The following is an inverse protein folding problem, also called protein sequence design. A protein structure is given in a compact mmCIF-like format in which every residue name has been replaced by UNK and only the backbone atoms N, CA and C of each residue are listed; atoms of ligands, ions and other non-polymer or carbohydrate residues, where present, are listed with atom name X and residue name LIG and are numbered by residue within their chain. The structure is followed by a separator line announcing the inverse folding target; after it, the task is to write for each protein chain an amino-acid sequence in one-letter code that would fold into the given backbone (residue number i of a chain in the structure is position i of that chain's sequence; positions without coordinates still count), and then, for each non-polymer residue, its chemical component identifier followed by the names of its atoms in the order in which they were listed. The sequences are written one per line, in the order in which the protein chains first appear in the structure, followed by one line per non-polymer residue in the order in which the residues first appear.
data_IF_598625998523
#
_entry.id   IF_598625998523
#
_cell.length_a   1.000
_cell.length_b   1.000
_cell.length_c   1.000
_cell.angle_alpha   90.00
_cell.angle_beta   90.00
_cell.angle_gamma   90.00
#
_symmetry.space_group_name_H-M   'P 1'
#
loop_
_entity.id
_entity.type
_entity.pdbx_description
1 polymer ?
#
# COMPACT_ATOMS: atom_id res chain seq x y z
N UNK A 1 47.82 14.94 -28.66
CA UNK A 1 46.72 15.49 -27.92
C UNK A 1 45.53 14.43 -28.12
N UNK A 2 45.31 14.21 -26.80
CA UNK A 2 43.94 13.49 -26.92
C UNK A 2 42.94 13.76 -26.64
N UNK A 3 42.08 13.87 -26.95
CA UNK A 3 40.34 14.49 -26.79
C UNK A 3 39.89 13.70 -26.27
N UNK A 4 39.45 14.15 -24.70
CA UNK A 4 38.76 13.63 -23.62
C UNK A 4 37.14 13.58 -24.10
N UNK A 5 36.54 12.66 -24.69
CA UNK A 5 35.15 12.65 -24.99
C UNK A 5 34.10 12.91 -23.76
N UNK A 6 33.50 14.18 -23.57
CA UNK A 6 32.48 14.56 -22.23
C UNK A 6 31.37 13.75 -22.69
N UNK A 7 31.00 12.40 -22.65
CA UNK A 7 29.71 11.38 -21.97
C UNK A 7 28.85 12.40 -21.14
N UNK A 8 27.94 12.74 -21.83
CA UNK A 8 26.81 14.15 -21.08
C UNK A 8 25.87 13.19 -21.03
N UNK A 9 25.95 12.32 -19.74
CA UNK A 9 24.73 11.23 -19.31
C UNK A 9 23.52 12.26 -18.81
N UNK A 10 22.67 12.06 -19.78
CA UNK A 10 21.37 12.23 -19.67
C UNK A 10 20.94 12.41 -17.71
N UNK A 11 20.50 13.33 -17.00
CA UNK A 11 20.25 13.43 -15.62
C UNK A 11 19.14 12.35 -15.60
N UNK A 12 19.22 11.80 -14.58
CA UNK A 12 17.96 10.35 -14.51
C UNK A 12 16.66 11.46 -14.08
N UNK A 13 15.32 10.57 -14.73
CA UNK A 13 13.81 11.37 -14.37
C UNK A 13 14.11 11.39 -13.15
N UNK A 14 13.94 12.40 -12.20
CA UNK A 14 13.69 12.78 -11.05
C UNK A 14 11.97 12.04 -11.39
N UNK A 15 12.02 10.87 -10.40
CA UNK A 15 10.63 10.65 -9.48
C UNK A 15 9.84 11.67 -8.80
N UNK A 16 8.93 11.72 -9.01
CA UNK A 16 7.62 12.51 -8.40
C UNK A 16 8.11 12.79 -6.73
N UNK A 17 8.50 13.56 -6.16
CA UNK A 17 8.55 13.39 -4.52
C UNK A 17 7.01 12.71 -4.21
N UNK A 18 7.56 11.46 -3.08
CA UNK A 18 5.82 11.03 -2.28
C UNK A 18 5.08 12.22 -1.70
N UNK A 19 4.02 12.51 -2.45
CA UNK A 19 2.91 13.58 -0.90
C UNK A 19 2.97 12.93 -0.02
N UNK A 20 2.20 13.90 0.52
CA UNK A 20 1.82 13.07 1.80
C UNK A 20 0.57 12.76 2.01
N UNK A 21 0.14 12.46 0.76
CA UNK A 21 -1.19 11.54 0.84
C UNK A 21 -0.35 10.12 0.26
N UNK A 22 0.26 9.81 -0.01
CA UNK A 22 1.23 8.75 -0.75
C UNK A 22 1.40 7.84 0.45
N UNK A 23 1.65 8.97 1.79
CA UNK A 23 2.65 8.41 2.81
C UNK A 23 1.06 8.01 3.61
N UNK A 24 0.31 9.10 3.53
CA UNK A 24 -0.98 8.22 4.24
C UNK A 24 -1.81 7.12 3.68
N UNK A 25 -1.58 6.58 2.65
CA UNK A 25 -1.99 5.46 1.75
C UNK A 25 -1.01 4.00 2.55
N UNK A 26 0.30 4.62 2.16
CA UNK A 26 0.96 3.86 2.98
C UNK A 26 1.17 3.35 4.43
N UNK A 27 0.56 4.55 5.05
CA UNK A 27 0.23 3.89 6.61
C UNK A 27 -1.11 3.19 6.74
N UNK A 28 -1.80 3.83 6.60
CA UNK A 28 -3.06 3.09 6.16
C UNK A 28 -3.35 1.28 6.01
N UNK A 29 -2.96 1.09 4.79
CA UNK A 29 -2.63 -0.04 4.16
C UNK A 29 -1.63 -0.57 5.14
N UNK A 30 -0.70 -0.07 6.22
CA UNK A 30 0.19 -1.28 6.70
C UNK A 30 -0.78 -1.17 8.28
N UNK A 31 -1.34 -0.49 8.60
CA UNK A 31 -2.28 -0.52 10.03
C UNK A 31 -3.39 -1.46 9.35
N UNK A 32 -3.90 -1.87 8.17
CA UNK A 32 -4.98 -2.73 7.97
C UNK A 32 -4.08 -4.22 7.85
N UNK A 33 -3.45 -4.18 7.54
CA UNK A 33 -2.10 -5.20 7.29
C UNK A 33 -1.87 -5.55 8.55
N UNK A 34 -1.63 -5.04 9.59
CA UNK A 34 -1.40 -5.23 10.70
C UNK A 34 -2.36 -5.66 11.97
N UNK A 35 -3.06 -5.28 11.96
CA UNK A 35 -4.46 -5.43 11.83
C UNK A 35 -4.96 -7.04 11.78
N UNK A 36 -4.61 -7.52 10.10
CA UNK A 36 -5.39 -8.70 9.80
C UNK A 36 -4.75 -9.63 9.92
N UNK A 37 -3.62 -9.36 10.76
CA UNK A 37 -2.49 -10.32 11.27
C UNK A 37 -2.89 -10.49 12.68
N UNK A 38 -3.44 -9.81 13.40
CA UNK A 38 -3.41 -9.59 14.95
C UNK A 38 -5.19 -10.32 15.15
N UNK A 39 -5.89 -9.91 14.22
CA UNK A 39 -7.67 -10.30 14.25
C UNK A 39 -7.99 -11.02 13.66
N UNK A 40 -7.36 -11.36 11.93
CA UNK A 40 -8.04 -12.19 11.15
C UNK A 40 -7.50 -13.57 10.66
N UNK A 41 -6.11 -13.59 11.47
CA UNK A 41 -5.18 -14.77 10.91
C UNK A 41 -4.24 -14.54 9.64
N UNK A 42 -4.39 -13.47 9.58
CA UNK A 42 -3.23 -12.86 8.20
C UNK A 42 -1.69 -12.97 8.42
N UNK A 43 -1.42 -13.25 7.29
CA UNK A 43 0.05 -13.71 6.86
C UNK A 43 1.11 -12.77 6.16
N UNK A 44 1.94 -12.36 6.60
CA UNK A 44 3.22 -11.41 5.68
C UNK A 44 3.05 -13.03 4.58
N UNK A 45 3.31 -12.40 2.99
CA UNK A 45 3.89 -13.33 2.07
C UNK A 45 4.28 -12.48 1.35
N UNK A 46 5.31 -12.95 0.33
CA UNK A 46 6.00 -12.44 -0.61
C UNK A 46 5.54 -12.97 -1.96
N UNK A 47 5.36 -11.86 -3.02
CA UNK A 47 5.12 -12.43 -4.85
C UNK A 47 6.58 -11.42 -5.52
N UNK A 48 7.12 -12.28 -6.22
CA UNK A 48 8.20 -11.53 -6.22
C UNK A 48 8.37 -10.80 -7.69
N UNK A 49 6.82 -10.72 -8.57
CA UNK A 49 6.90 -9.63 -9.00
C UNK A 49 5.77 -8.43 -8.99
N UNK A 50 5.11 -8.92 -7.47
CA UNK A 50 4.50 -7.80 -7.21
C UNK A 50 4.59 -7.44 -5.85
N UNK A 51 5.72 -8.07 -5.50
CA UNK A 51 6.36 -7.64 -4.00
C UNK A 51 5.56 -8.19 -2.42
N UNK A 52 5.56 -7.58 -1.55
CA UNK A 52 4.84 -7.98 -0.39
C UNK A 52 3.28 -7.93 -0.48
N UNK A 53 3.00 -9.05 0.28
CA UNK A 53 1.30 -9.35 -0.07
C UNK A 53 0.75 -9.69 1.54
N UNK A 54 -0.68 -9.71 1.36
CA UNK A 54 -1.23 -9.78 2.55
C UNK A 54 -1.96 -11.45 1.79
N UNK A 55 -1.83 -12.05 2.98
CA UNK A 55 -2.31 -13.51 3.00
C UNK A 55 -3.48 -13.48 4.42
N UNK A 56 -4.92 -13.84 3.80
CA UNK A 56 -6.29 -14.08 4.29
C UNK A 56 -6.36 -15.56 3.68
N UNK A 57 -6.30 -16.83 4.89
CA UNK A 57 -6.61 -18.14 4.67
C UNK A 57 -5.44 -19.01 3.72
N UNK A 58 -4.42 -18.47 3.56
CA UNK A 58 -3.65 -18.67 2.55
C UNK A 58 -3.66 -18.14 1.26
N UNK A 59 -4.83 -17.33 1.00
CA UNK A 59 -4.98 -16.72 -0.36
C UNK A 59 -4.74 -15.25 -0.19
N UNK A 60 -3.96 -14.78 -1.43
CA UNK A 60 -3.53 -13.70 -1.74
C UNK A 60 -4.83 -12.41 -1.75
N UNK A 61 -4.51 -11.37 -1.59
CA UNK A 61 -5.21 -10.11 -1.08
C UNK A 61 -4.70 -8.88 -1.93
N UNK A 62 -5.55 -9.19 -3.00
CA UNK A 62 -5.34 -7.97 -4.20
C UNK A 62 -5.96 -6.77 -4.11
N UNK A 63 -7.08 -7.04 -3.40
CA UNK A 63 -8.00 -6.34 -3.47
C UNK A 63 -8.31 -4.89 -2.77
N UNK A 64 -7.03 -4.85 -1.68
CA UNK A 64 -6.99 -3.97 -0.51
C UNK A 64 -6.70 -2.25 -0.80
N UNK A 65 -6.21 -2.39 -2.09
CA UNK A 65 -5.37 -0.83 -2.72
C UNK A 65 -6.91 -0.37 -3.18
N UNK A 66 -7.31 -0.31 -3.96
CA UNK A 66 -9.02 0.31 -4.39
C UNK A 66 -9.61 0.93 -3.20
N UNK A 67 -9.91 -0.03 -2.25
CA UNK A 67 -10.44 0.67 -0.97
C UNK A 67 -9.77 1.74 -0.09
N UNK A 68 -8.64 1.51 -0.18
CA UNK A 68 -8.06 2.17 0.99
C UNK A 68 -7.53 3.90 -0.03
N UNK A 69 -7.39 3.84 -1.59
CA UNK A 69 -7.21 4.73 -2.44
C UNK A 69 -8.40 5.23 -1.74
N UNK A 70 -9.75 4.86 -2.50
CA UNK A 70 -11.07 5.40 -2.21
C UNK A 70 -10.90 6.41 -0.78
N UNK A 71 -10.63 5.80 0.31
CA UNK A 71 -10.84 6.39 1.61
C UNK A 71 -9.69 7.53 1.51
N UNK A 72 -8.47 7.31 1.32
CA UNK A 72 -7.34 8.77 1.55
C UNK A 72 -7.94 9.89 0.08
N UNK A 73 -8.00 8.93 -0.95
CA UNK A 73 -8.06 10.00 -2.22
C UNK A 73 -9.54 11.13 -1.78
N UNK A 74 -10.47 10.20 -1.42
CA UNK A 74 -11.78 10.88 -1.98
C UNK A 74 -12.56 11.20 -0.43
N UNK A 75 -11.97 10.52 0.66
CA UNK A 75 -13.02 10.63 2.09
C UNK A 75 -13.64 9.63 1.81
N UNK A 76 -13.96 8.94 0.71
CA UNK A 76 -15.00 7.30 0.82
C UNK A 76 -14.45 5.90 1.73
N UNK A 77 -15.00 6.50 3.36
CA UNK A 77 -14.34 4.66 3.98
C UNK A 77 -15.11 3.84 3.76
N UNK A 78 -16.77 3.82 3.30
CA UNK A 78 -17.78 2.60 3.03
C UNK A 78 -16.57 1.48 1.99
N UNK A 79 -16.18 1.97 1.28
CA UNK A 79 -15.55 0.71 0.22
C UNK A 79 -14.65 0.03 1.38
N UNK A 80 -13.82 0.42 2.23
CA UNK A 80 -12.63 0.05 3.42
C UNK A 80 -13.53 -0.34 4.16
N UNK A 81 -14.44 0.16 4.90
CA UNK A 81 -15.02 -0.58 5.90
C UNK A 81 -15.92 -2.27 5.72
N UNK A 82 -16.30 -1.82 4.25
CA UNK A 82 -16.55 -3.54 3.20
C UNK A 82 -15.98 -4.16 3.67
N UNK A 83 -14.64 -3.93 3.12
CA UNK A 83 -13.66 -4.89 2.80
C UNK A 83 -13.15 -5.57 4.33
N UNK A 84 -12.86 -4.73 5.20
CA UNK A 84 -12.30 -4.94 6.95
C UNK A 84 -13.23 -6.01 7.21
N UNK A 85 -15.09 -5.73 7.50
CA UNK A 85 -15.83 -6.54 7.94
C UNK A 85 -16.23 -8.11 6.66
N UNK A 86 -16.03 -7.75 5.47
CA UNK A 86 -15.43 -8.95 4.44
C UNK A 86 -14.30 -9.86 5.09
N UNK A 87 -13.49 -9.65 5.74
CA UNK A 87 -12.14 -9.54 5.76
C UNK A 87 -11.93 -10.05 7.28
N UNK A 88 -13.30 -10.36 8.07
CA UNK A 88 -13.12 -10.30 9.27
C UNK A 88 -12.40 -9.45 10.42
N UNK A 89 -11.62 -8.48 9.80
CA UNK A 89 -10.34 -7.66 9.80
C UNK A 89 -11.20 -6.73 11.10
N UNK A 90 -10.15 -6.27 12.12
CA UNK A 90 -11.20 -5.40 13.51
C UNK A 90 -9.83 -4.50 13.61
N UNK A 91 -10.65 -3.14 13.10
CA UNK A 91 -9.26 -2.18 13.77
C UNK A 91 -9.25 -1.86 15.66
N UNK A 92 -8.63 -1.78 16.02
CA UNK A 92 -8.14 -1.25 17.32
C UNK A 92 -9.06 0.20 17.69
N UNK A 93 -8.85 1.29 16.71
CA UNK A 93 -9.57 2.16 16.63
C UNK A 93 -10.13 2.53 15.10
N UNK A 94 -11.11 3.39 15.45
CA UNK A 94 -12.08 3.69 14.03
C UNK A 94 -10.71 5.01 13.20
N UNK A 95 -10.16 4.51 12.23
CA UNK A 95 -9.59 5.28 11.23
C UNK A 95 -10.72 6.78 11.29
N UNK A 96 -10.37 7.78 11.43
CA UNK A 96 -11.09 8.83 10.57
C UNK A 96 -9.71 9.71 9.76
N UNK A 97 -10.32 9.38 8.89
CA UNK A 97 -9.98 9.75 7.36
C UNK A 97 -10.78 11.03 6.85
#
# INVERSE_FOLDING_TARGET
AAQLARTTTPAPVLEPDRTGRDLLVDHVTAMVCCAAVDTAGGAPGLDWLDGPVLLLGGVRRTDLAGPVAQAVEQGQDGPLRAWLDAAEVRLEKPVRL
#
